data_IF_874561051784
#
_entry.id   IF_874561051784
#
_cell.length_a   1.000
_cell.length_b   1.000
_cell.length_c   1.000
_cell.angle_alpha   90.00
_cell.angle_beta   90.00
_cell.angle_gamma   90.00
#
_symmetry.space_group_name_H-M   'P 1'
#
loop_
_entity.id
_entity.type
_entity.pdbx_description
1 polymer ?
#
# COMPACT_ATOMS: atom_id res chain seq x y z
N UNK A 1 5.85 12.65 -17.34
CA UNK A 1 6.09 11.70 -17.21
C UNK A 1 7.44 10.94 -18.21
N UNK A 2 6.53 10.90 -18.92
CA UNK A 2 7.36 9.80 -19.83
C UNK A 2 9.10 10.34 -20.35
N UNK A 3 9.30 11.58 -20.36
CA UNK A 3 10.64 12.19 -20.55
C UNK A 3 11.65 11.79 -18.91
N UNK A 4 10.92 11.67 -17.85
CA UNK A 4 11.49 11.48 -16.92
C UNK A 4 11.88 10.10 -16.94
N UNK A 5 11.12 9.77 -16.95
CA UNK A 5 10.95 7.90 -17.15
C UNK A 5 12.45 7.96 -17.82
N UNK A 6 12.31 7.77 -18.90
CA UNK A 6 13.45 8.24 -20.04
C UNK A 6 14.77 8.37 -19.95
N UNK A 7 14.83 9.68 -19.11
CA UNK A 7 15.93 10.45 -19.05
C UNK A 7 16.53 10.11 -17.57
N UNK A 8 15.96 9.54 -16.79
CA UNK A 8 16.23 8.83 -15.25
C UNK A 8 16.62 7.67 -15.09
N UNK A 9 15.52 6.31 -15.49
CA UNK A 9 15.70 5.38 -14.94
C UNK A 9 15.99 4.60 -16.12
N UNK A 10 15.82 4.54 -17.45
CA UNK A 10 16.49 3.85 -18.87
C UNK A 10 17.96 4.47 -18.81
N UNK A 11 18.50 5.32 -18.78
CA UNK A 11 19.69 5.88 -18.98
C UNK A 11 20.58 5.61 -18.38
N UNK A 12 20.29 4.63 -16.93
CA UNK A 12 21.39 3.58 -16.00
C UNK A 12 21.74 2.29 -16.93
N UNK A 13 22.70 2.18 -17.14
CA UNK A 13 23.20 0.48 -17.93
C UNK A 13 22.53 -0.29 -17.02
N UNK A 14 21.44 -0.52 -15.59
CA UNK A 14 21.20 -1.27 -14.95
C UNK A 14 20.19 -2.39 -15.54
N UNK A 15 20.23 -3.84 -15.86
CA UNK A 15 19.99 -5.00 -16.84
C UNK A 15 18.10 -4.90 -16.10
N UNK A 16 17.88 -4.70 -15.26
CA UNK A 16 16.47 -4.62 -14.65
C UNK A 16 16.41 -3.05 -13.47
N UNK A 17 15.00 -2.48 -14.06
CA UNK A 17 14.82 -1.03 -13.12
C UNK A 17 13.25 -1.23 -12.83
N UNK A 18 13.55 -0.12 -12.09
CA UNK A 18 12.14 0.03 -11.26
C UNK A 18 11.67 0.80 -10.36
N UNK A 19 10.24 1.06 -10.38
CA UNK A 19 9.84 2.67 -9.50
C UNK A 19 8.90 2.24 -8.87
N UNK A 20 8.29 3.23 -7.75
CA UNK A 20 7.10 3.10 -6.90
C UNK A 20 6.34 4.48 -7.84
N UNK A 21 4.99 4.16 -7.54
CA UNK A 21 4.33 5.29 -8.04
C UNK A 21 2.55 5.06 -7.72
N UNK A 22 2.83 5.62 -6.33
CA UNK A 22 0.73 5.95 -5.95
C UNK A 22 -0.11 6.29 -6.57
N UNK A 23 -1.08 5.42 -6.82
CA UNK A 23 -2.53 5.68 -7.26
C UNK A 23 -2.61 7.47 -7.16
N UNK A 24 -2.67 8.31 -5.98
CA UNK A 24 -2.74 9.87 -6.64
C UNK A 24 -1.77 10.37 -7.76
N UNK A 25 -0.38 9.44 -7.62
CA UNK A 25 0.52 10.34 -8.37
C UNK A 25 0.57 9.85 -9.70
N UNK A 26 -0.35 8.70 -9.97
CA UNK A 26 -0.95 7.91 -11.43
C UNK A 26 -1.83 9.07 -12.17
N UNK A 27 -2.92 9.67 -11.29
CA UNK A 27 -3.80 10.41 -11.93
C UNK A 27 -3.40 11.52 -11.95
N UNK A 28 -2.59 12.19 -11.58
CA UNK A 28 -1.63 13.79 -11.55
C UNK A 28 -0.87 13.19 -13.01
N UNK A 29 -0.15 12.29 -13.00
CA UNK A 29 0.41 12.02 -14.65
C UNK A 29 -0.61 11.10 -15.46
N UNK A 30 -0.79 12.06 -16.28
CA UNK A 30 -2.23 11.39 -17.37
C UNK A 30 -1.52 10.70 -18.39
N UNK A 31 -0.03 11.34 -18.85
CA UNK A 31 0.67 10.59 -19.70
C UNK A 31 1.16 9.05 -19.18
N UNK A 32 1.16 9.05 -18.06
CA UNK A 32 2.06 8.03 -17.48
C UNK A 32 1.55 6.45 -17.70
N UNK A 33 0.39 6.35 -18.52
CA UNK A 33 -0.01 4.88 -18.72
C UNK A 33 0.17 4.14 -19.77
N UNK A 34 -0.12 5.49 -20.89
CA UNK A 34 1.00 5.61 -22.61
C UNK A 34 2.33 5.22 -22.57
N UNK A 35 2.91 6.21 -21.13
CA UNK A 35 4.61 5.62 -20.93
C UNK A 35 4.63 3.94 -20.84
N UNK A 36 3.86 3.21 -19.76
CA UNK A 36 4.22 2.38 -19.55
C UNK A 36 3.76 1.28 -20.89
N UNK A 37 3.02 1.63 -21.06
CA UNK A 37 2.36 0.88 -22.60
C UNK A 37 3.77 0.75 -23.79
N UNK A 38 4.22 1.93 -24.03
CA UNK A 38 5.15 2.15 -24.54
C UNK A 38 7.00 1.54 -24.11
N UNK A 39 7.48 1.71 -22.86
CA UNK A 39 8.31 1.21 -22.58
C UNK A 39 7.96 -0.57 -22.21
N UNK A 40 7.00 -1.25 -22.33
CA UNK A 40 6.31 -2.63 -21.73
C UNK A 40 6.65 -2.82 -20.36
N UNK A 41 6.57 -1.56 -19.37
CA UNK A 41 6.60 -2.41 -17.75
C UNK A 41 5.77 -3.04 -17.74
N UNK A 42 6.14 -4.27 -16.72
CA UNK A 42 5.29 -5.35 -15.98
C UNK A 42 4.72 -4.48 -14.35
N UNK A 43 3.56 -4.77 -14.20
CA UNK A 43 3.12 -4.09 -12.92
C UNK A 43 2.87 -4.82 -11.91
N UNK A 44 3.22 -4.56 -10.81
CA UNK A 44 3.58 -4.97 -9.65
C UNK A 44 2.19 -4.21 -8.65
N UNK A 45 1.12 -4.73 -8.87
CA UNK A 45 0.33 -3.78 -7.48
C UNK A 45 -0.06 -4.14 -6.18
N UNK A 46 0.20 -3.19 -5.22
CA UNK A 46 0.25 -3.26 -3.84
C UNK A 46 -0.88 -3.46 -3.52
N UNK A 47 -1.83 -4.36 -2.36
CA UNK A 47 -3.02 -3.32 -1.68
C UNK A 47 -2.79 -4.07 -0.10
N UNK A 48 -3.71 -3.84 0.79
CA UNK A 48 -3.54 -4.08 1.96
C UNK A 48 -5.29 -4.95 2.14
N UNK A 49 -5.03 -5.94 2.42
CA UNK A 49 -6.33 -6.60 3.32
C UNK A 49 -7.01 -6.52 4.33
N UNK A 50 -6.48 -6.10 5.50
CA UNK A 50 -7.32 -5.55 6.33
C UNK A 50 -7.09 -3.52 6.81
N UNK A 51 -8.29 -3.21 6.41
CA UNK A 51 -8.53 -1.59 6.13
C UNK A 51 -8.41 -1.01 7.34
N UNK A 52 -8.63 -1.43 8.18
CA UNK A 52 -8.76 -0.98 9.30
C UNK A 52 -7.19 -0.65 10.53
N UNK A 53 -6.15 -2.22 9.62
CA UNK A 53 -5.03 -1.98 9.92
C UNK A 53 -4.23 -1.07 8.72
N UNK A 54 -4.55 -0.68 7.64
CA UNK A 54 -4.59 0.14 6.99
C UNK A 54 -4.28 2.10 7.39
N UNK A 55 -5.82 1.93 7.88
CA UNK A 55 -6.21 3.14 8.39
C UNK A 55 -5.34 3.57 9.37
N UNK A 56 -5.61 2.23 10.31
CA UNK A 56 -4.51 2.95 11.98
C UNK A 56 -2.82 3.41 11.33
N UNK A 57 -2.00 2.72 10.21
CA UNK A 57 -1.20 2.98 10.23
C UNK A 57 -1.02 4.47 9.09
N UNK A 58 -2.02 4.88 8.78
CA UNK A 58 -1.96 5.69 8.22
C UNK A 58 -2.33 7.53 9.06
N UNK A 59 -3.44 7.22 10.08
CA UNK A 59 -3.02 7.90 10.85
C UNK A 59 -2.17 7.67 11.64
N UNK A 60 -1.38 6.98 12.71
CA UNK A 60 -0.15 6.84 13.16
C UNK A 60 0.87 7.74 12.64
N UNK A 61 1.36 7.38 10.97
CA UNK A 61 2.33 8.21 10.46
C UNK A 61 1.83 9.72 10.19
N UNK A 62 0.13 10.22 10.02
CA UNK A 62 -0.05 11.27 10.33
C UNK A 62 0.69 12.13 11.45
N UNK A 63 -0.50 11.64 12.53
CA UNK A 63 -0.14 12.29 13.91
C UNK A 63 1.48 12.39 14.36
N UNK A 64 2.53 11.17 14.12
CA UNK A 64 3.74 11.72 14.66
C UNK A 64 4.15 12.51 13.11
N UNK A 65 3.93 12.59 12.28
CA UNK A 65 4.18 13.44 11.04
C UNK A 65 5.88 12.32 10.47
N UNK A 66 5.47 10.80 10.75
CA UNK A 66 6.43 9.90 10.04
C UNK A 66 5.90 9.01 9.83
N UNK A 67 6.60 8.43 7.86
CA UNK A 67 6.29 7.88 7.46
C UNK A 67 6.77 6.56 7.39
N UNK A 68 7.64 6.59 8.15
CA UNK A 68 9.57 5.80 8.00
C UNK A 68 9.33 5.57 9.23
N UNK A 69 9.15 4.39 9.84
CA UNK A 69 9.94 3.82 11.12
C UNK A 69 11.44 4.33 11.97
N UNK A 70 12.52 5.26 10.69
CA UNK A 70 13.68 5.09 11.13
C UNK A 70 13.15 7.03 11.17
N UNK A 71 12.57 7.31 11.68
CA UNK A 71 12.42 8.67 11.53
C UNK A 71 11.75 9.35 13.07
N UNK A 72 12.56 8.95 13.79
CA UNK A 72 12.46 10.15 15.44
C UNK A 72 11.76 9.12 16.19
N UNK A 73 11.51 9.25 17.46
CA UNK A 73 10.68 8.82 18.54
C UNK A 73 9.41 8.75 18.03
N UNK A 74 8.76 7.16 17.56
CA UNK A 74 6.69 7.95 17.82
C UNK A 74 6.26 8.32 18.90
N UNK A 75 5.42 9.53 19.43
CA UNK A 75 5.52 9.51 20.59
C UNK A 75 3.60 9.65 20.61
N UNK A 76 3.01 9.56 19.59
CA UNK A 76 1.19 9.26 19.62
C UNK A 76 1.33 7.28 19.31
N UNK A 77 0.96 7.02 19.81
CA UNK A 77 0.73 5.40 20.07
C UNK A 77 -0.91 5.29 19.73
N UNK A 78 -2.01 5.65 20.22
CA UNK A 78 -3.41 5.30 20.55
C UNK A 78 -3.72 6.76 19.38
N UNK A 79 -5.34 6.68 19.61
CA UNK A 79 -6.41 8.36 18.91
C UNK A 79 -7.68 7.34 19.01
N UNK A 80 -8.47 8.63 18.85
CA UNK A 80 -9.75 8.37 18.66
C UNK A 80 -10.35 8.36 17.13
N UNK A 81 -10.94 7.43 16.76
CA UNK A 81 -11.22 7.14 15.59
C UNK A 81 -13.34 7.16 14.95
N UNK A 82 -12.88 8.69 14.16
CA UNK A 82 -14.10 8.56 13.69
C UNK A 82 -14.93 7.83 12.70
N UNK A 83 -16.03 7.33 12.82
CA UNK A 83 -16.68 6.24 12.67
C UNK A 83 -17.16 6.94 10.95
N UNK A 84 -17.32 7.90 10.22
CA UNK A 84 -17.16 8.36 8.99
C UNK A 84 -16.11 8.51 8.52
N UNK A 85 -15.33 9.00 8.97
CA UNK A 85 -13.81 9.12 8.89
C UNK A 85 -13.35 7.69 7.81
N UNK A 86 -13.18 6.42 9.06
CA UNK A 86 -13.13 5.32 8.63
C UNK A 86 -14.07 5.10 7.45
N UNK A 87 -15.35 5.46 7.36
CA UNK A 87 -16.28 4.98 6.18
C UNK A 87 -15.54 5.40 5.00
N UNK A 88 -15.32 6.60 4.87
CA UNK A 88 -14.70 7.50 4.43
C UNK A 88 -13.24 6.90 3.39
N UNK A 89 -12.02 6.53 4.08
CA UNK A 89 -11.14 6.28 3.71
C UNK A 89 -11.21 4.37 3.45
N UNK A 90 -12.26 3.76 3.92
CA UNK A 90 -12.26 2.25 3.55
C UNK A 90 -13.19 2.43 2.43
N UNK A 91 -14.04 3.19 1.93
CA UNK A 91 -14.91 3.08 0.51
C UNK A 91 -13.66 3.72 -0.58
N UNK A 92 -12.88 4.73 -0.15
CA UNK A 92 -11.94 5.33 -1.28
C UNK A 92 -11.02 4.66 -1.00
N UNK A 93 -10.62 3.87 -0.57
CA UNK A 93 -9.11 3.05 -0.94
C UNK A 93 -10.19 1.11 -1.46
N UNK A 94 -11.25 0.87 -1.26
CA UNK A 94 -11.80 -0.01 -2.19
C UNK A 94 -12.06 0.58 -3.48
N UNK A 95 -12.56 1.66 -4.13
CA UNK A 95 -12.52 2.06 -5.14
C UNK A 95 -11.35 2.35 -5.66
N UNK A 96 -10.16 2.87 -4.91
CA UNK A 96 -8.90 3.21 -5.57
C UNK A 96 -8.37 1.81 -6.30
N UNK A 97 -8.35 0.74 -5.64
CA UNK A 97 -8.00 -0.33 -5.79
C UNK A 97 -8.48 -1.36 -7.02
N UNK A 98 -9.87 -1.02 -7.38
CA UNK A 98 -10.51 -1.35 -8.19
C UNK A 98 -10.17 -0.45 -9.26
N UNK A 99 -10.35 0.81 -9.39
CA UNK A 99 -9.74 1.57 -10.42
C UNK A 99 -7.92 1.11 -10.91
N UNK A 100 -7.13 1.08 -9.83
CA UNK A 100 -6.26 0.87 -10.19
C UNK A 100 -5.53 -0.95 -10.66
N UNK A 101 -6.73 -1.56 -10.41
CA UNK A 101 -6.93 -3.36 -10.91
C UNK A 101 -7.53 -3.08 -12.49
N UNK A 102 -8.24 -2.14 -13.20
CA UNK A 102 -8.81 -2.08 -13.90
C UNK A 102 -7.52 -1.06 -14.80
N UNK A 103 -6.72 -0.29 -14.58
CA UNK A 103 -5.75 0.34 -15.17
C UNK A 103 -4.50 -1.02 -15.74
N UNK A 104 -4.14 -1.37 -14.60
CA UNK A 104 -3.05 -2.36 -14.91
C UNK A 104 -3.80 -3.44 -15.57
N UNK A 105 -5.27 -3.85 -15.82
CA UNK A 105 -5.13 -5.52 -16.47
C UNK A 105 -4.92 -5.41 -18.30
N UNK A 106 -4.55 -3.66 -18.45
CA UNK A 106 -3.93 -3.79 -19.66
C UNK A 106 -2.49 -4.02 -20.08
N UNK A 107 -1.49 -4.24 -18.69
CA UNK A 107 -0.45 -4.84 -18.81
C UNK A 107 -0.05 -6.36 -18.19
N UNK A 108 0.99 -6.86 -18.34
CA UNK A 108 1.42 -8.08 -17.87
C UNK A 108 1.43 -7.35 -16.11
N UNK A 109 0.60 -8.26 -15.34
CA UNK A 109 0.00 -7.58 -13.79
C UNK A 109 0.55 -8.91 -12.62
N UNK A 110 0.52 -8.08 -11.81
CA UNK A 110 0.55 -9.15 -10.84
C UNK A 110 0.01 -8.53 -9.37
N UNK A 111 -0.96 -9.10 -9.23
CA UNK A 111 -1.34 -8.40 -7.26
C UNK A 111 -0.97 -9.11 -5.95
N UNK A 112 -0.15 -8.78 -5.10
CA UNK A 112 0.02 -9.02 -4.29
C UNK A 112 -0.37 -8.43 -3.25
N UNK A 113 -0.43 -8.99 -1.46
CA UNK A 113 -1.15 -7.52 -0.51
C UNK A 113 -0.04 -7.50 0.57
N UNK A 114 0.19 -6.76 1.17
CA UNK A 114 1.03 -6.49 2.30
C UNK A 114 1.04 -7.48 3.21
N UNK A 115 0.07 -8.49 3.59
CA UNK A 115 0.13 -9.58 4.47
C UNK A 115 0.96 -10.65 3.65
N UNK A 116 1.01 -11.13 2.46
CA UNK A 116 1.65 -12.06 1.49
C UNK A 116 2.96 -11.37 1.35
N UNK A 117 3.40 -10.14 1.17
CA UNK A 117 4.68 -9.38 1.51
C UNK A 117 5.21 -9.42 2.97
N UNK A 118 4.55 -9.53 3.67
CA UNK A 118 4.98 -10.14 5.41
C UNK A 118 5.44 -11.59 5.58
N UNK A 119 4.31 -12.27 5.08
CA UNK A 119 4.80 -13.97 5.10
C UNK A 119 5.77 -14.38 4.16
N UNK A 120 6.39 -13.81 2.64
CA UNK A 120 7.31 -14.06 2.33
C UNK A 120 6.65 -14.80 1.18
N UNK A 121 5.21 -15.01 1.07
CA UNK A 121 5.20 -15.57 -0.13
C UNK A 121 5.12 -14.67 -1.52
N UNK A 122 4.62 -13.34 -1.13
CA UNK A 122 4.39 -12.24 -2.12
C UNK A 122 5.56 -11.84 -2.38
N UNK A 123 6.34 -11.78 -2.06
CA UNK A 123 8.03 -11.76 -2.44
C UNK A 123 8.43 -12.58 -3.55
N UNK A 124 8.39 -13.97 -3.20
CA UNK A 124 8.79 -15.21 -4.23
C UNK A 124 8.02 -15.18 -5.65
N UNK A 125 6.23 -14.78 -5.00
CA UNK A 125 5.57 -14.19 -6.52
C UNK A 125 6.16 -13.14 -7.08
N UNK A 126 6.50 -12.11 -6.98
CA UNK A 126 6.92 -11.07 -7.73
C UNK A 126 8.17 -11.37 -8.16
N UNK A 127 9.66 -12.12 -7.24
CA UNK A 127 10.77 -12.36 -8.37
C UNK A 127 10.46 -13.46 -9.21
N UNK A 128 9.34 -14.02 -9.03
CA UNK A 128 8.95 -15.10 -10.41
C UNK A 128 7.83 -14.34 -11.86
N UNK A 129 7.79 -13.22 -11.06
CA UNK A 129 6.49 -12.94 -12.28
C UNK A 129 7.71 -11.81 -13.04
N UNK A 130 8.73 -11.29 -12.72
CA UNK A 130 10.06 -10.07 -12.88
C UNK A 130 10.95 -11.08 -13.63
N UNK A 131 10.72 -12.71 -13.58
CA UNK A 131 12.23 -13.36 -13.65
C UNK A 131 13.33 -12.87 -13.43
N UNK A 132 13.07 -13.07 -11.82
CA UNK A 132 14.57 -12.80 -10.75
C UNK A 132 14.73 -14.02 -10.43
N UNK A 133 16.38 -14.07 -10.10
CA UNK A 133 16.64 -15.18 -9.54
C UNK A 133 15.70 -14.99 -7.91
N UNK A 134 15.62 -15.76 -7.23
CA UNK A 134 15.37 -15.71 -5.87
C UNK A 134 16.59 -15.30 -4.69
N UNK A 135 16.68 -14.54 -4.17
CA UNK A 135 17.38 -13.71 -3.44
C UNK A 135 17.13 -13.36 -2.21
N UNK A 136 17.82 -13.69 -0.79
CA UNK A 136 16.96 -13.00 0.37
C UNK A 136 16.74 -11.74 0.37
N UNK A 137 15.64 -11.15 0.66
CA UNK A 137 15.64 -9.97 0.51
C UNK A 137 15.00 -9.73 1.91
N UNK A 138 15.49 -8.02 1.89
CA UNK A 138 16.12 -7.57 3.22
C UNK A 138 15.30 -5.91 3.67
N UNK A 139 14.45 -6.08 4.56
CA UNK A 139 14.04 -5.18 4.71
C UNK A 139 14.54 -4.34 6.27
N UNK A 140 15.11 -3.05 5.64
CA UNK A 140 15.56 -2.21 6.66
C UNK A 140 14.20 -1.58 7.60
N UNK A 141 13.14 -1.60 7.14
CA UNK A 141 12.31 -0.72 7.27
C UNK A 141 10.86 -1.47 8.51
N UNK A 142 10.93 -1.21 9.76
CA UNK A 142 10.22 -2.11 10.28
C UNK A 142 8.54 -1.53 10.62
N UNK A 143 7.82 -2.26 11.04
CA UNK A 143 6.16 -1.91 11.61
C UNK A 143 5.98 -0.84 12.51
N UNK A 144 5.55 0.48 11.95
CA UNK A 144 5.54 1.40 13.35
C UNK A 144 4.71 0.91 14.25
N UNK A 145 3.84 0.30 14.00
CA UNK A 145 2.93 -0.44 15.11
C UNK A 145 2.99 -1.47 15.56
N UNK A 146 3.20 -1.78 16.96
CA UNK A 146 3.29 -3.39 18.07
C UNK A 146 2.01 -3.09 19.00
N UNK A 147 0.89 -3.72 19.04
CA UNK A 147 -0.07 -3.15 19.19
C UNK A 147 -1.14 -4.12 18.60
N UNK A 148 -2.50 -4.47 19.28
CA UNK A 148 -4.08 -5.08 19.15
C UNK A 148 -4.23 -3.72 17.90
N UNK A 149 -5.74 -3.93 17.67
CA UNK A 149 -6.51 -2.45 16.87
C UNK A 149 -6.97 -1.45 18.20
N UNK A 150 -7.43 -2.62 19.08
CA UNK A 150 -8.42 -1.93 20.32
C UNK A 150 -7.53 -1.27 21.71
N UNK A 151 -6.03 -1.80 21.44
CA UNK A 151 -5.25 -1.00 22.35
C UNK A 151 -4.98 0.53 21.66
N UNK A 152 -4.93 0.73 20.28
CA UNK A 152 -4.74 1.86 19.40
C UNK A 152 -5.83 2.63 19.25
N UNK A 153 -6.63 1.92 18.76
CA UNK A 153 -8.06 2.86 19.15
C UNK A 153 -8.82 2.97 20.37
N UNK A 154 -8.74 4.13 20.82
CA UNK A 154 -9.55 4.27 22.01
C UNK A 154 -11.03 4.27 22.53
N UNK A 155 -11.59 3.96 20.95
CA UNK A 155 -12.89 4.07 21.28
C UNK A 155 -13.37 2.75 20.40
N UNK A 156 -12.43 1.35 19.84
CA UNK A 156 -12.20 0.69 19.46
C UNK A 156 -14.17 -0.22 19.32
N UNK A 157 -14.44 -0.39 20.79
CA UNK A 157 -15.74 -1.47 20.85
C UNK A 157 -17.01 -0.87 20.28
N UNK A 158 -16.65 1.13 20.67
CA UNK A 158 -17.76 1.84 20.04
C UNK A 158 -17.64 1.39 18.11
N UNK A 159 -16.69 1.85 17.70
CA UNK A 159 -16.15 1.66 16.50
C UNK A 159 -16.76 -0.10 15.74
N UNK A 160 -15.99 -0.02 16.33
CA UNK A 160 -16.62 -1.99 16.13
C UNK A 160 -18.31 -2.40 16.29
N UNK A 161 -18.70 -1.62 16.79
CA UNK A 161 -20.30 -1.84 17.16
C UNK A 161 -20.83 -1.00 15.78
N UNK A 162 -20.44 -0.37 15.52
CA UNK A 162 -20.97 0.82 14.33
C UNK A 162 -20.75 -0.12 13.21
N UNK A 163 -19.76 -1.09 12.67
CA UNK A 163 -19.22 -1.65 12.02
C UNK A 163 -19.79 -2.89 11.56
N UNK A 164 -20.34 -3.63 12.68
CA UNK A 164 -20.55 -5.15 13.05
C UNK A 164 -21.57 -5.23 12.10
N UNK A 165 -22.55 -4.82 11.11
CA UNK A 165 -24.06 -4.79 10.50
C UNK A 165 -23.08 -4.97 9.07
N UNK A 166 -22.46 -3.97 8.53
CA UNK A 166 -21.52 -3.99 7.28
C UNK A 166 -20.27 -4.72 6.96
N UNK A 167 -20.31 -4.74 5.89
CA UNK A 167 -19.44 -5.64 4.94
C UNK A 167 -17.81 -4.86 5.72
N UNK A 168 -17.84 -4.06 5.93
CA UNK A 168 -16.23 -3.44 6.65
C UNK A 168 -15.94 -4.37 8.01
N UNK A 169 -16.70 -4.67 8.76
CA UNK A 169 -16.89 -6.09 10.27
C UNK A 169 -15.69 -6.78 10.06
N UNK A 170 -15.64 -7.41 8.84
CA UNK A 170 -14.11 -8.23 8.97
C UNK A 170 -12.97 -7.39 8.82
N UNK A 171 -12.82 -6.17 8.99
CA UNK A 171 -11.30 -5.57 9.18
C UNK A 171 -11.07 -5.28 10.46
N UNK A 172 -12.11 -5.78 11.68
CA UNK A 172 -11.65 -5.77 13.25
C UNK A 172 -11.71 -7.17 13.42
N UNK A 173 -10.55 -7.23 13.97
CA UNK A 173 -9.68 -8.87 14.22
C UNK A 173 -9.10 -9.03 15.85
N UNK A 174 -9.12 -8.13 16.16
CA UNK A 174 -9.56 -8.16 18.00
C UNK A 174 -11.26 -9.07 18.29
#
# INVERSE_FOLDING_TARGET
>A
MASYLEKMLHKKGSRVTGFKMPYLSLLEHTDAVEAFKRFGYKIVRLSRDNLLDQYISYRLAALNNSWRSDYGPTKINDFYADPTEVLTAFEKWTSDNSALRRIASDFPNLHVTYEQLIDGSGVLRCLEFLNLRDAPLESRFKRQRTGAQSEIISNYAELKGHFIQTEWARHFVD
#
